data_IF_079254682725
#
_entry.id   IF_079254682725
#
_cell.length_a   1.000
_cell.length_b   1.000
_cell.length_c   1.000
_cell.angle_alpha   90.00
_cell.angle_beta   90.00
_cell.angle_gamma   90.00
#
_symmetry.space_group_name_H-M   'P 1'
#
loop_
_entity.id
_entity.type
_entity.pdbx_description
1 polymer ?
#
# COMPACT_ATOMS: atom_id res chain seq x y z
N UNK A 1 -26.43 -24.54 -9.09
CA UNK A 1 -26.35 -23.20 -8.79
C UNK A 1 -25.07 -22.87 -8.97
N UNK A 2 -24.22 -22.48 -10.05
CA UNK A 2 -22.39 -22.27 -10.25
C UNK A 2 -22.28 -21.34 -9.04
N UNK A 3 -21.61 -21.33 -7.88
CA UNK A 3 -21.19 -20.34 -6.83
C UNK A 3 -20.20 -19.47 -8.06
N UNK A 4 -21.10 -18.27 -8.62
CA UNK A 4 -20.00 -16.87 -9.00
C UNK A 4 -18.97 -16.63 -8.03
N UNK A 5 -17.98 -17.44 -7.91
CA UNK A 5 -16.79 -16.86 -7.41
C UNK A 5 -16.44 -15.61 -7.85
N UNK A 6 -16.52 -14.44 -7.19
CA UNK A 6 -15.96 -13.46 -7.90
C UNK A 6 -14.60 -13.45 -8.19
N UNK A 7 -14.42 -13.41 -9.23
CA UNK A 7 -13.06 -13.99 -10.20
C UNK A 7 -12.05 -12.58 -9.56
N UNK A 8 -12.60 -11.36 -8.81
CA UNK A 8 -11.40 -10.55 -8.73
C UNK A 8 -10.51 -10.78 -7.43
N UNK A 9 -11.83 -11.79 -6.73
CA UNK A 9 -11.34 -12.44 -5.11
C UNK A 9 -9.96 -13.85 -5.77
N UNK A 10 -9.57 -13.93 -6.78
CA UNK A 10 -8.63 -14.52 -7.29
C UNK A 10 -8.05 -14.15 -8.30
N UNK A 11 -7.87 -13.02 -8.86
CA UNK A 11 -7.08 -12.24 -9.68
C UNK A 11 -6.53 -11.44 -8.62
N UNK A 12 -6.71 -10.82 -7.93
CA UNK A 12 -6.02 -9.60 -6.78
C UNK A 12 -5.23 -10.74 -6.34
N UNK A 13 -4.99 -11.70 -5.40
CA UNK A 13 -4.05 -12.54 -4.55
C UNK A 13 -2.70 -12.98 -6.07
N UNK A 14 -3.57 -13.34 -6.68
CA UNK A 14 -2.00 -13.71 -7.90
C UNK A 14 -1.27 -12.47 -8.33
N UNK A 15 -2.02 -11.68 -8.49
CA UNK A 15 -1.31 -10.18 -8.78
C UNK A 15 -0.70 -9.81 -7.73
N UNK A 16 -0.91 -9.79 -6.59
CA UNK A 16 -0.09 -9.44 -5.70
C UNK A 16 1.08 -10.47 -5.32
N UNK A 17 0.82 -11.82 -5.32
CA UNK A 17 2.40 -12.51 -5.74
C UNK A 17 2.92 -11.84 -6.84
N UNK A 18 2.53 -11.69 -7.81
CA UNK A 18 3.77 -11.66 -8.85
C UNK A 18 4.59 -10.22 -8.83
N UNK A 19 3.81 -8.92 -8.01
CA UNK A 19 4.21 -8.11 -8.15
C UNK A 19 5.23 -8.30 -6.45
N UNK A 20 5.08 -9.20 -5.40
CA UNK A 20 5.89 -9.70 -4.91
C UNK A 20 7.25 -10.25 -4.91
N UNK A 21 7.08 -10.93 -5.88
CA UNK A 21 8.29 -11.10 -6.42
C UNK A 21 9.24 -10.59 -7.47
N UNK A 22 8.70 -9.53 -7.95
CA UNK A 22 9.05 -8.06 -8.48
C UNK A 22 9.81 -7.46 -7.30
N UNK A 23 9.46 -7.59 -6.56
CA UNK A 23 10.25 -6.66 -4.96
C UNK A 23 8.97 -5.58 -4.61
N UNK A 24 8.06 -5.57 -5.35
CA UNK A 24 7.55 -4.56 -5.53
C UNK A 24 6.19 -4.68 -3.78
N UNK A 25 6.55 -3.96 -3.21
CA UNK A 25 6.07 -4.53 -1.91
C UNK A 25 4.99 -2.91 -0.98
N UNK A 26 5.34 -1.94 -1.84
CA UNK A 26 4.46 -0.46 -1.26
C UNK A 26 3.70 0.15 -2.69
N UNK A 27 2.21 0.45 -2.57
CA UNK A 27 1.42 0.72 -3.39
C UNK A 27 1.86 1.88 -3.93
N UNK A 28 2.80 2.70 -3.30
CA UNK A 28 3.71 3.81 -3.19
C UNK A 28 4.77 3.88 -4.98
N UNK A 29 4.81 2.47 -5.01
CA UNK A 29 5.92 2.40 -6.29
C UNK A 29 4.68 2.08 -7.78
N UNK A 30 3.71 1.81 -7.49
CA UNK A 30 2.23 2.13 -8.26
C UNK A 30 1.54 3.34 -8.72
N UNK A 31 1.75 3.89 -7.58
CA UNK A 31 1.63 5.51 -7.67
C UNK A 31 2.23 6.45 -8.44
N UNK A 32 3.40 6.09 -8.34
CA UNK A 32 4.23 6.52 -8.54
C UNK A 32 4.68 6.02 -10.18
N UNK A 33 4.22 5.37 -10.81
CA UNK A 33 4.19 5.02 -12.25
C UNK A 33 2.95 5.64 -12.49
N UNK A 34 1.46 5.91 -11.78
CA UNK A 34 0.45 6.45 -12.16
C UNK A 34 1.12 7.95 -12.28
N UNK A 35 1.99 8.63 -12.01
CA UNK A 35 2.62 10.12 -11.86
C UNK A 35 2.90 10.06 -13.18
N UNK A 36 3.77 8.73 -13.67
CA UNK A 36 5.01 8.90 -15.01
C UNK A 36 3.65 8.66 -16.28
N UNK A 37 3.21 7.71 -16.17
CA UNK A 37 2.13 7.61 -17.16
C UNK A 37 0.80 8.04 -17.33
N UNK A 38 0.24 9.04 -16.41
CA UNK A 38 -0.62 9.44 -16.37
C UNK A 38 -2.25 8.67 -15.64
N UNK A 39 -3.20 9.36 -15.11
CA UNK A 39 -4.21 8.67 -14.68
C UNK A 39 -5.09 7.44 -15.38
N UNK A 40 -4.95 8.12 -16.54
CA UNK A 40 -5.81 7.35 -17.59
C UNK A 40 -4.79 6.90 -18.43
N UNK A 41 -4.80 5.76 -18.30
CA UNK A 41 -3.83 4.59 -19.29
C UNK A 41 -4.98 4.10 -20.98
N UNK A 42 -3.90 3.56 -21.66
CA UNK A 42 -4.39 3.04 -22.56
C UNK A 42 -4.83 1.80 -23.00
N UNK A 43 -6.14 0.95 -22.87
CA UNK A 43 -6.19 -0.56 -22.77
C UNK A 43 -5.56 -1.30 -23.34
N UNK A 44 -5.28 -0.51 -25.15
CA UNK A 44 -4.10 -1.28 -26.11
C UNK A 44 -2.47 -1.68 -25.52
N UNK A 45 -2.38 -0.93 -24.61
CA UNK A 45 -1.12 -0.99 -24.05
C UNK A 45 -0.71 -1.64 -22.54
N UNK A 46 -2.29 -1.87 -22.10
CA UNK A 46 -1.73 -2.44 -20.98
C UNK A 46 -1.11 -3.47 -20.48
N UNK A 47 -0.58 -4.43 -21.89
CA UNK A 47 0.46 -5.65 -21.67
C UNK A 47 1.97 -4.94 -21.01
N UNK A 48 1.93 -3.69 -21.79
CA UNK A 48 3.53 -3.00 -21.36
C UNK A 48 3.31 -2.74 -20.26
N UNK A 49 2.39 -2.09 -19.64
CA UNK A 49 2.13 -1.94 -18.39
C UNK A 49 2.21 -2.86 -17.05
N UNK A 50 1.78 -3.98 -17.62
CA UNK A 50 1.61 -4.95 -16.56
C UNK A 50 2.84 -5.59 -16.88
N UNK A 51 4.00 -5.52 -17.93
CA UNK A 51 5.15 -6.17 -18.24
C UNK A 51 6.26 -5.51 -17.19
N UNK A 52 6.00 -4.02 -16.95
CA UNK A 52 6.90 -3.07 -15.99
C UNK A 52 6.69 -3.54 -14.61
N UNK A 53 5.30 -4.38 -14.08
CA UNK A 53 5.70 -5.06 -13.06
C UNK A 53 5.40 -6.38 -12.91
N UNK A 54 5.85 -7.10 -14.05
CA UNK A 54 5.72 -8.40 -14.06
C UNK A 54 4.38 -9.02 -13.97
N UNK A 55 3.14 -8.21 -13.88
CA UNK A 55 2.11 -9.07 -13.91
C UNK A 55 1.43 -9.51 -15.22
N UNK A 56 1.45 -10.75 -15.35
CA UNK A 56 0.78 -11.65 -16.28
C UNK A 56 -0.89 -12.82 -16.41
N UNK A 57 -1.52 -11.79 -16.57
CA UNK A 57 -2.75 -12.16 -16.87
C UNK A 57 -3.42 -12.71 -17.92
N UNK A 58 -4.19 -13.82 -18.03
CA UNK A 58 -5.07 -14.72 -18.74
C UNK A 58 -6.30 -13.63 -19.37
N UNK A 59 -6.61 -13.67 -20.91
CA UNK A 59 -7.57 -12.24 -21.56
C UNK A 59 -8.52 -11.94 -20.92
N UNK A 60 -9.22 -13.59 -20.18
CA UNK A 60 -10.19 -13.23 -19.36
C UNK A 60 -10.34 -12.81 -18.14
N UNK A 61 -8.93 -12.39 -17.49
CA UNK A 61 -8.55 -12.10 -16.29
C UNK A 61 -8.29 -10.35 -16.66
N UNK A 62 -7.89 -10.24 -18.26
CA UNK A 62 -7.92 -8.88 -18.23
C UNK A 62 -9.12 -8.37 -18.26
N UNK A 63 -9.87 -9.30 -19.04
CA UNK A 63 -11.40 -8.65 -19.38
C UNK A 63 -12.34 -8.19 -18.11
N UNK A 64 -12.15 -9.14 -17.21
CA UNK A 64 -12.75 -8.91 -15.83
C UNK A 64 -12.21 -7.78 -14.68
N UNK A 65 -10.77 -7.76 -14.88
CA UNK A 65 -10.05 -6.66 -14.29
C UNK A 65 -10.62 -5.18 -14.69
N UNK A 66 -10.57 -5.07 -16.16
CA UNK A 66 -11.37 -3.93 -17.22
C UNK A 66 -12.94 -3.64 -16.18
N UNK A 67 -13.39 -4.83 -16.37
CA UNK A 67 -14.86 -4.07 -15.56
C UNK A 67 -14.88 -3.40 -14.39
N UNK A 68 -14.00 -3.37 -13.79
CA UNK A 68 -13.76 -2.63 -12.78
C UNK A 68 -12.74 -1.24 -12.71
N UNK A 69 -11.90 -1.63 -13.77
CA UNK A 69 -11.50 -0.15 -13.78
C UNK A 69 -11.07 0.25 -15.09
N UNK A 70 -12.04 0.48 -16.06
CA UNK A 70 -12.55 1.10 -17.44
C UNK A 70 -13.27 2.31 -16.89
N UNK A 71 -12.75 3.35 -17.32
CA UNK A 71 -12.49 4.86 -17.26
C UNK A 71 -13.30 4.73 -19.11
N UNK A 72 -13.05 4.54 -20.02
CA UNK A 72 -13.66 4.61 -21.50
C UNK A 72 -13.54 3.46 -22.52
N UNK A 73 -13.89 3.56 -23.11
CA UNK A 73 -13.93 1.90 -24.22
C UNK A 73 -11.91 2.04 -24.60
N UNK A 74 -11.71 2.59 -24.49
CA UNK A 74 -10.25 2.68 -25.00
C UNK A 74 -9.27 2.91 -23.67
N UNK A 75 -9.64 3.39 -22.69
CA UNK A 75 -8.83 3.69 -21.07
C UNK A 75 -9.20 3.37 -19.76
N UNK A 76 -8.45 3.10 -18.98
CA UNK A 76 -8.26 2.13 -17.96
C UNK A 76 -8.37 3.65 -16.87
N UNK A 77 -9.11 3.47 -15.75
CA UNK A 77 -7.96 4.46 -14.63
C UNK A 77 -7.24 3.70 -13.64
N UNK A 78 -5.98 4.31 -13.66
CA UNK A 78 -5.18 3.41 -12.93
C UNK A 78 -5.24 3.55 -11.60
N UNK A 79 -5.73 4.57 -11.25
CA UNK A 79 -6.12 5.29 -9.47
C UNK A 79 -6.91 3.72 -9.32
N UNK A 80 -7.93 3.91 -9.99
CA UNK A 80 -9.14 2.64 -9.34
C UNK A 80 -8.35 1.10 -9.80
N UNK A 81 -7.15 0.80 -10.94
CA UNK A 81 -6.64 -0.35 -10.53
C UNK A 81 -5.73 -0.26 -9.50
N UNK A 82 -4.75 0.52 -9.15
CA UNK A 82 -4.09 0.52 -7.87
C UNK A 82 -5.20 0.25 -6.52
N UNK A 83 -5.76 1.14 -6.57
CA UNK A 83 -7.09 0.90 -5.06
C UNK A 83 -7.78 -0.85 -5.52
N UNK A 84 -7.81 -1.66 -6.17
CA UNK A 84 -8.27 -3.07 -6.26
C UNK A 84 -7.06 -3.53 -5.12
N UNK A 85 -6.22 -3.16 -5.32
CA UNK A 85 -5.11 -3.31 -4.37
C UNK A 85 -4.82 -3.94 -2.63
N UNK A 86 -5.53 -2.42 -2.66
CA UNK A 86 -5.60 -2.62 -0.98
C UNK A 86 -6.61 -3.30 -0.65
N UNK A 87 -6.28 -4.10 0.97
CA UNK A 87 -6.48 -4.88 1.25
C UNK A 87 -7.32 -4.13 2.58
N UNK A 88 -8.08 -4.64 3.30
CA UNK A 88 -9.42 -4.41 4.45
C UNK A 88 -8.22 -5.08 5.61
N UNK A 89 -7.85 -3.87 6.25
CA UNK A 89 -6.70 -3.52 7.37
C UNK A 89 -7.82 -4.12 8.59
N UNK A 90 -7.89 -5.60 8.82
CA UNK A 90 -8.83 -5.99 10.46
C UNK A 90 -8.94 -4.64 11.91
N UNK A 91 -10.00 -5.05 11.98
CA UNK A 91 -10.66 -3.85 13.16
C UNK A 91 -9.47 -3.91 13.85
N UNK A 92 -9.30 -4.77 14.75
CA UNK A 92 -8.15 -4.86 15.72
C UNK A 92 -6.88 -4.40 15.24
N UNK A 93 -6.24 -4.52 14.05
CA UNK A 93 -5.17 -3.36 13.81
C UNK A 93 -5.51 -2.23 13.80
N UNK A 94 -6.43 -1.88 13.15
CA UNK A 94 -6.96 -0.19 13.32
C UNK A 94 -7.24 0.12 14.54
N UNK A 95 -7.67 -0.45 15.29
CA UNK A 95 -7.76 0.37 16.97
C UNK A 95 -5.95 0.17 17.51
N UNK A 96 -5.50 -0.82 17.52
CA UNK A 96 -3.80 -0.62 17.73
C UNK A 96 -3.24 0.29 16.87
N UNK A 97 -3.47 0.93 15.56
CA UNK A 97 -3.00 1.96 14.82
C UNK A 97 -3.38 3.15 15.40
N UNK A 98 -4.80 3.25 15.70
CA UNK A 98 -5.18 4.74 16.72
C UNK A 98 -4.35 4.97 18.00
N UNK A 99 -4.57 3.86 19.08
CA UNK A 99 -3.51 3.39 20.14
C UNK A 99 -2.22 4.36 20.19
N UNK A 100 -1.32 3.19 19.09
CA UNK A 100 -0.28 4.25 18.42
C UNK A 100 -0.01 5.54 18.25
N UNK A 101 -1.12 5.98 17.49
CA UNK A 101 -1.18 7.36 17.00
C UNK A 101 -1.41 8.52 18.23
N UNK A 102 -2.49 7.88 19.17
CA UNK A 102 -2.36 8.58 20.51
C UNK A 102 -1.31 8.92 21.12
N UNK A 103 -0.79 7.94 21.38
CA UNK A 103 0.77 7.65 22.23
C UNK A 103 1.90 8.82 21.25
N UNK A 104 1.82 8.27 20.28
CA UNK A 104 3.01 9.45 19.74
C UNK A 104 2.83 11.18 19.33
N UNK A 105 1.20 11.10 19.42
CA UNK A 105 0.56 12.87 19.28
C UNK A 105 0.16 13.11 20.60
N UNK A 106 0.62 12.50 21.74
CA UNK A 106 0.15 12.99 22.94
C UNK A 106 -1.55 13.12 23.03
N UNK A 107 -2.31 12.45 22.32
CA UNK A 107 -3.51 12.52 22.21
C UNK A 107 -3.79 13.79 21.41
N UNK A 108 -3.33 14.02 20.57
CA UNK A 108 -3.61 14.94 19.66
C UNK A 108 -4.88 14.81 18.50
N UNK A 109 -5.04 15.42 17.79
CA UNK A 109 -5.54 14.94 16.50
C UNK A 109 -4.50 14.75 15.35
N UNK A 110 -3.71 15.63 15.54
CA UNK A 110 -2.45 15.67 15.08
C UNK A 110 -0.96 15.27 14.90
N UNK A 111 0.00 15.43 14.50
CA UNK A 111 1.21 15.41 15.06
C UNK A 111 2.13 16.42 13.55
N UNK A 112 3.53 16.89 13.92
CA UNK A 112 4.41 16.75 13.22
C UNK A 112 4.39 15.83 12.32
N UNK A 113 5.42 15.92 11.25
CA UNK A 113 5.97 14.53 10.07
C UNK A 113 7.39 14.41 11.04
N UNK A 114 7.71 15.62 11.00
CA UNK A 114 9.66 15.58 11.82
C UNK A 114 9.12 15.09 13.14
N UNK A 115 8.54 14.97 14.23
CA UNK A 115 8.09 14.56 15.06
C UNK A 115 8.06 12.83 15.09
N UNK A 116 7.17 12.60 14.45
CA UNK A 116 6.70 11.25 13.76
C UNK A 116 7.35 10.33 13.23
N UNK A 117 8.63 10.96 12.70
CA UNK A 117 10.14 10.52 12.18
C UNK A 117 10.77 10.24 13.15
N UNK A 118 11.42 10.70 14.07
CA UNK A 118 12.04 10.96 15.39
C UNK A 118 11.81 9.46 16.07
N UNK A 119 10.46 8.79 16.10
CA UNK A 119 9.95 7.65 16.66
C UNK A 119 10.03 6.51 15.62
N UNK A 120 10.49 6.52 14.53
CA UNK A 120 10.42 5.68 13.87
C UNK A 120 12.09 4.83 14.01
N UNK A 121 12.00 3.60 13.95
CA UNK A 121 12.77 2.32 14.18
C UNK A 121 12.88 1.91 12.59
N UNK A 122 13.91 2.20 12.16
CA UNK A 122 13.75 1.44 10.61
C UNK A 122 14.36 0.08 10.54
N UNK A 123 14.97 -0.18 11.59
CA UNK A 123 15.17 -2.01 11.92
C UNK A 123 13.99 -2.54 11.68
N UNK A 124 12.82 -1.97 12.20
CA UNK A 124 11.42 -2.80 12.29
C UNK A 124 10.72 -3.03 11.25
N UNK A 125 11.02 -1.81 10.74
CA UNK A 125 10.18 -1.63 9.07
C UNK A 125 10.19 -3.21 8.65
N UNK A 126 8.91 -3.33 7.80
CA UNK A 126 8.99 -4.27 7.17
C UNK A 126 9.35 -4.31 5.91
N UNK A 127 9.87 -3.50 5.24
CA UNK A 127 10.41 -3.94 3.75
C UNK A 127 12.45 -3.66 4.69
N UNK A 128 12.52 -3.79 5.63
CA UNK A 128 14.31 -3.61 5.78
C UNK A 128 13.96 -5.21 5.60
N UNK A 129 13.67 -5.93 6.15
CA UNK A 129 13.76 -7.47 5.58
C UNK A 129 13.73 -7.84 4.50
N UNK A 130 12.67 -7.17 3.58
CA UNK A 130 12.00 -8.17 2.31
C UNK A 130 12.77 -7.08 1.65
N UNK A 131 13.55 -5.73 1.81
CA UNK A 131 13.86 -5.45 0.51
C UNK A 131 15.63 -5.36 0.49
N UNK A 132 16.22 -6.06 1.70
CA UNK A 132 17.31 -5.32 2.19
C UNK A 132 17.94 -4.11 1.69
N UNK A 133 17.20 -2.92 2.28
CA UNK A 133 17.31 -1.58 2.06
C UNK A 133 18.16 -1.45 3.13
N UNK A 134 19.25 -0.37 2.90
CA UNK A 134 19.58 -0.19 4.03
C UNK A 134 18.95 0.78 5.14
N UNK A 135 19.43 1.22 6.26
CA UNK A 135 18.14 2.10 6.88
C UNK A 135 18.12 3.71 6.66
N UNK A 136 18.80 4.17 5.61
CA UNK A 136 18.90 5.20 4.90
C UNK A 136 17.22 5.54 3.92
N UNK A 137 17.35 4.50 3.35
CA UNK A 137 16.70 4.02 2.06
C UNK A 137 14.90 3.63 2.44
N UNK A 138 15.27 3.58 3.71
CA UNK A 138 13.97 2.95 4.49
C UNK A 138 13.06 4.06 5.11
N UNK A 139 13.89 5.42 5.51
CA UNK A 139 13.50 5.87 6.38
C UNK A 139 13.05 7.36 5.04
N UNK A 140 14.30 7.68 4.04
CA UNK A 140 13.48 7.95 2.95
C UNK A 140 12.03 7.74 2.36
N UNK A 141 11.98 6.25 2.39
CA UNK A 141 10.87 5.50 1.63
C UNK A 141 9.77 5.66 2.69
N UNK A 142 9.70 6.21 4.31
CA UNK A 142 8.78 6.20 4.96
C UNK A 142 8.35 7.44 4.40
N UNK A 143 8.93 8.72 4.55
CA UNK A 143 8.76 10.32 4.21
C UNK A 143 8.49 10.23 3.22
N UNK A 144 9.01 9.61 1.73
CA UNK A 144 8.07 9.93 0.85
C UNK A 144 6.59 9.32 0.54
N UNK A 145 6.37 8.24 1.39
CA UNK A 145 5.12 7.44 1.02
C UNK A 145 4.13 8.18 2.61
N UNK A 146 4.08 9.20 3.44
CA UNK A 146 3.59 9.67 4.16
C UNK A 146 3.46 10.99 3.44
N UNK A 147 4.26 11.70 2.48
CA UNK A 147 4.24 13.01 1.81
C UNK A 147 3.47 13.07 0.65
N UNK A 148 3.02 11.41 -0.38
CA UNK A 148 2.04 10.98 -0.98
C UNK A 148 0.73 11.58 -0.70
N UNK A 149 0.80 11.12 0.72
CA UNK A 149 -0.71 11.37 1.41
C UNK A 149 -1.12 12.67 1.45
N UNK A 150 -0.12 13.14 2.35
CA UNK A 150 -0.15 14.40 2.90
C UNK A 150 -0.04 15.68 2.23
N UNK A 151 0.75 15.14 0.88
CA UNK A 151 1.45 16.90 0.28
C UNK A 151 2.09 17.61 0.91
N UNK A 152 2.19 18.75 0.77
CA UNK A 152 2.63 19.94 1.22
C UNK A 152 2.46 20.16 2.72
N UNK A 153 1.80 19.52 3.08
CA UNK A 153 1.13 19.76 4.55
C UNK A 153 2.98 19.69 5.38
N UNK A 154 2.74 19.98 7.05
CA UNK A 154 3.68 19.52 7.73
C UNK A 154 3.23 19.06 8.99
N UNK A 155 1.82 18.69 8.98
CA UNK A 155 1.33 17.85 9.96
C UNK A 155 0.26 16.20 9.23
N UNK A 156 0.48 15.44 9.99
CA UNK A 156 -0.23 13.98 9.62
C UNK A 156 -1.44 14.00 10.46
N UNK A 157 -2.77 13.42 10.28
CA UNK A 157 -3.78 13.59 10.36
C UNK A 157 -4.06 12.32 11.28
N UNK A 158 -4.73 11.71 12.14
CA UNK A 158 -4.62 10.06 12.80
C UNK A 158 -4.83 9.36 10.90
N UNK A 159 -6.43 9.79 10.73
CA UNK A 159 -6.39 8.92 8.83
C UNK A 159 -5.46 9.17 8.01
N UNK A 160 -4.84 10.10 7.75
CA UNK A 160 -3.29 10.26 6.84
C UNK A 160 -2.48 9.15 7.30
N UNK A 161 -2.20 8.92 8.66
CA UNK A 161 -1.76 7.97 9.56
C UNK A 161 -2.30 6.41 9.29
N UNK A 162 -3.68 6.15 9.32
CA UNK A 162 -3.72 4.65 8.91
C UNK A 162 -3.75 5.06 7.39
N UNK A 163 -4.45 5.98 6.60
CA UNK A 163 -3.73 5.84 5.44
C UNK A 163 -2.68 5.18 5.00
N UNK A 164 -1.43 5.96 5.43
CA UNK A 164 -0.03 5.65 5.22
C UNK A 164 -0.19 3.82 5.45
N UNK A 165 -0.15 3.63 6.24
CA UNK A 165 -0.37 1.99 6.85
C UNK A 165 -1.01 1.28 6.09
N UNK A 166 -2.15 1.74 5.25
CA UNK A 166 -2.69 0.53 4.32
C UNK A 166 -1.96 1.06 3.18
N UNK A 167 -1.13 1.84 2.91
CA UNK A 167 -0.26 1.59 1.56
C UNK A 167 0.68 0.74 2.20
N UNK A 168 1.27 0.32 2.99
CA UNK A 168 2.94 -0.24 3.37
C UNK A 168 1.92 -1.69 3.21
N UNK A 169 0.78 -1.97 4.17
CA UNK A 169 0.39 -3.38 4.55
C UNK A 169 -0.33 -3.86 3.44
N UNK A 170 -0.68 -3.76 2.28
CA UNK A 170 -1.39 -3.83 1.33
C UNK A 170 -0.97 -6.03 0.60
N UNK A 171 0.52 -6.14 0.94
CA UNK A 171 1.23 -7.28 0.57
C UNK A 171 1.03 -7.98 1.11
N UNK A 172 0.75 -7.71 2.87
CA UNK A 172 0.99 -8.73 3.44
C UNK A 172 -0.50 -9.20 4.65
N UNK A 173 -1.27 -9.83 4.03
CA UNK A 173 -2.75 -10.29 4.87
C UNK A 173 -1.80 -11.67 5.83
N UNK A 174 -1.05 -12.01 4.81
CA UNK A 174 -0.78 -13.66 5.84
C UNK A 174 0.30 -12.93 6.79
N UNK A 175 0.86 -12.18 6.87
CA UNK A 175 1.95 -11.67 7.78
C UNK A 175 1.31 -11.02 9.00
N UNK A 176 0.39 -10.55 9.12
CA UNK A 176 -0.84 -9.95 10.11
C UNK A 176 -1.30 -9.96 11.21
N UNK A 177 -0.65 -11.86 11.01
CA UNK A 177 -0.92 -12.98 12.45
C UNK A 177 -0.11 -12.83 13.39
N UNK A 178 -0.09 -12.42 14.17
CA UNK A 178 0.26 -12.54 15.85
C UNK A 178 1.37 -11.75 16.16
N UNK A 179 2.60 -11.31 15.28
CA UNK A 179 3.86 -10.93 15.34
C UNK A 179 3.80 -9.38 14.93
N UNK A 180 2.96 -9.48 13.68
CA UNK A 180 2.75 -8.04 13.05
C UNK A 180 2.53 -7.00 13.94
N UNK A 181 1.63 -6.69 14.83
CA UNK A 181 1.26 -6.08 15.88
C UNK A 181 2.30 -5.42 16.55
N UNK A 182 3.25 -6.01 17.25
CA UNK A 182 4.78 -6.24 17.86
C UNK A 182 5.69 -5.46 16.82
N UNK A 183 5.55 -5.76 15.94
CA UNK A 183 6.46 -5.22 14.56
C UNK A 183 5.81 -3.44 14.82
N UNK A 184 4.57 -3.33 14.16
CA UNK A 184 4.10 -1.80 13.38
C UNK A 184 4.26 -0.97 15.64
N UNK A 185 4.13 -1.68 16.61
CA UNK A 185 4.36 -0.69 17.23
C UNK A 185 6.31 -0.78 18.11
N UNK A 186 6.54 -1.73 17.58
CA UNK A 186 8.13 -1.23 17.81
C UNK A 186 8.50 -0.60 16.76
N UNK A 187 8.46 -0.43 15.55
CA UNK A 187 8.72 0.28 14.50
C UNK A 187 8.64 1.91 14.91
N UNK A 188 7.17 2.04 15.48
CA UNK A 188 6.98 3.43 15.79
C UNK A 188 7.74 3.63 17.53
N UNK A 189 8.23 2.74 18.18
CA UNK A 189 9.23 2.61 19.27
C UNK A 189 7.82 2.89 20.32
N UNK A 190 7.01 2.59 20.21
CA UNK A 190 5.85 2.21 20.92
C UNK A 190 5.97 0.96 22.20
N UNK A 191 6.13 1.04 23.40
CA UNK A 191 5.73 0.16 24.17
C UNK A 191 4.42 -0.42 24.62
N UNK A 192 3.94 -1.43 24.21
CA UNK A 192 2.27 -1.61 25.24
C UNK A 192 3.02 -2.74 26.24
#
# INVERSE_FOLDING_TARGET
MVDIVNTLELIIPKMRQQLFQKRIHSLDILYEAIEEEGKYFPIKELDILFGKFGIFLKSQEVTELLNHCRHSESQIDLVRFVYLFRTTIPDDIVEELNEIFDILSGGQSSMEVTDLMQHLNEKEHPQCELMKKNLQGIKDSVIKGIKNIIGSKRNILREEFLEFHYNIFWVMPEFCHGNFRKRIATMWGVKF
#
